data_IF_946895119159
#
_entry.id   IF_946895119159
#
_cell.length_a   1.000
_cell.length_b   1.000
_cell.length_c   1.000
_cell.angle_alpha   90.00
_cell.angle_beta   90.00
_cell.angle_gamma   90.00
#
_symmetry.space_group_name_H-M   'P 1'
#
loop_
_entity.id
_entity.type
_entity.pdbx_description
1 polymer ?
#
# COMPACT_ATOMS: atom_id res chain seq x y z
N UNK A 1 -4.96 7.66 16.23
CA UNK A 1 -6.37 6.81 15.12
C UNK A 1 -5.68 5.64 14.45
N UNK A 2 -6.76 5.35 13.86
CA UNK A 2 -7.80 3.43 13.38
C UNK A 2 -7.31 3.48 12.04
N UNK A 3 -6.28 2.87 11.29
CA UNK A 3 -5.32 3.10 10.47
C UNK A 3 -5.61 1.66 9.40
N UNK A 4 -6.09 1.38 8.53
CA UNK A 4 -5.85 0.13 7.49
C UNK A 4 -5.31 0.46 6.69
N UNK A 5 -3.90 -1.14 6.73
CA UNK A 5 -2.96 -1.14 5.72
C UNK A 5 -3.43 -1.98 4.58
N UNK A 6 -3.60 -1.47 3.27
CA UNK A 6 -3.78 -2.65 2.54
C UNK A 6 -2.58 -3.38 1.66
N UNK A 7 -2.29 -4.32 2.01
CA UNK A 7 -0.56 -5.20 1.36
C UNK A 7 -1.21 -5.38 -0.35
N UNK A 8 -0.68 -5.68 -1.09
CA UNK A 8 -0.46 -6.90 -2.30
C UNK A 8 -0.62 -8.07 -1.40
N UNK A 9 -1.09 -9.06 -2.12
CA UNK A 9 -1.03 -10.33 -1.81
C UNK A 9 -0.38 -11.41 -2.45
N UNK A 10 0.69 -10.27 -3.19
CA UNK A 10 1.65 -11.35 -3.70
C UNK A 10 2.74 -12.04 -2.65
N UNK A 11 3.02 -11.42 -1.67
CA UNK A 11 4.00 -11.71 -0.59
C UNK A 11 3.53 -11.83 0.21
N UNK A 12 3.84 -11.80 1.88
CA UNK A 12 3.93 -11.73 2.82
C UNK A 12 4.07 -10.37 3.33
N UNK A 13 3.75 -9.98 4.32
CA UNK A 13 4.32 -9.17 4.93
C UNK A 13 4.86 -9.28 6.32
N UNK A 14 6.21 -8.98 6.53
CA UNK A 14 7.36 -8.44 5.77
C UNK A 14 7.17 -9.52 4.59
N UNK A 15 7.98 -9.94 3.38
CA UNK A 15 8.41 -10.84 2.24
C UNK A 15 9.32 -11.72 3.36
N UNK A 16 9.20 -13.17 2.72
CA UNK A 16 10.59 -13.63 2.53
C UNK A 16 10.89 -13.97 1.82
N UNK A 17 10.84 -13.30 0.36
CA UNK A 17 11.98 -13.77 -0.67
C UNK A 17 12.01 -12.18 -1.41
N UNK A 18 11.58 -11.87 -2.81
CA UNK A 18 11.54 -10.55 -3.67
C UNK A 18 10.04 -9.90 -2.77
N UNK A 19 9.77 -8.77 -2.41
CA UNK A 19 8.77 -8.25 -1.75
C UNK A 19 8.49 -6.95 -1.42
N UNK A 20 9.22 -5.89 -2.39
CA UNK A 20 9.70 -4.49 -2.05
C UNK A 20 8.68 -3.32 -1.69
N UNK A 21 7.60 -3.91 -2.14
CA UNK A 21 6.07 -3.07 -1.43
C UNK A 21 6.19 -3.74 -0.54
N UNK A 22 5.51 -4.75 -0.16
CA UNK A 22 5.28 -5.21 1.02
C UNK A 22 6.40 -5.35 2.24
N UNK A 23 7.86 -5.13 1.79
CA UNK A 23 8.67 -4.57 3.00
C UNK A 23 8.87 -3.39 3.20
N UNK A 24 8.23 -1.88 2.38
CA UNK A 24 7.71 -0.66 2.83
C UNK A 24 6.24 -0.72 3.58
N UNK A 25 5.68 -1.78 3.37
CA UNK A 25 4.20 -1.99 4.12
C UNK A 25 4.48 -2.28 5.56
N UNK A 26 5.55 -3.61 5.75
CA UNK A 26 6.22 -4.07 7.50
C UNK A 26 6.43 -2.45 7.96
N UNK A 27 7.58 -1.51 7.21
CA UNK A 27 7.83 -0.77 8.12
C UNK A 27 7.47 0.40 8.49
N UNK A 28 6.07 0.55 7.69
CA UNK A 28 5.24 1.83 7.61
C UNK A 28 4.31 1.09 8.73
N UNK A 29 3.98 0.02 8.83
CA UNK A 29 2.99 -0.01 10.01
C UNK A 29 4.01 -0.21 11.15
N UNK A 30 4.87 -0.79 11.46
CA UNK A 30 5.99 -0.68 12.55
C UNK A 30 6.37 0.66 12.87
N UNK A 31 6.04 1.44 12.14
CA UNK A 31 6.32 3.09 12.73
C UNK A 31 5.36 3.74 13.05
N UNK A 32 3.96 3.44 12.24
CA UNK A 32 3.14 3.84 12.71
C UNK A 32 2.24 3.64 13.90
N UNK A 33 2.51 2.27 14.59
CA UNK A 33 2.31 1.50 15.52
C UNK A 33 2.90 1.83 16.36
N UNK A 34 4.30 2.21 16.18
CA UNK A 34 5.32 3.03 17.62
C UNK A 34 4.55 4.35 17.54
N UNK A 35 4.60 5.08 16.35
CA UNK A 35 3.50 6.51 16.78
C UNK A 35 2.35 6.51 17.40
N UNK A 36 1.56 5.32 18.39
CA UNK A 36 1.10 5.10 19.32
C UNK A 36 -0.77 4.93 18.20
N UNK A 37 -0.42 4.43 16.72
CA UNK A 37 -1.86 4.87 15.85
C UNK A 37 -1.85 3.13 16.01
N UNK A 38 -3.53 2.89 16.36
CA UNK A 38 -4.44 1.71 16.26
C UNK A 38 -3.91 0.86 14.69
N UNK A 39 -3.40 0.15 14.19
CA UNK A 39 -2.87 -0.33 12.67
C UNK A 39 -3.29 -1.05 12.40
N UNK A 40 -4.33 -1.58 11.13
CA UNK A 40 -4.95 -3.07 11.32
C UNK A 40 -3.95 -3.41 9.52
N UNK A 41 -3.09 -4.06 9.37
CA UNK A 41 -2.81 -5.00 8.06
C UNK A 41 -3.93 -6.16 7.41
N UNK A 42 -4.04 -5.52 5.90
CA UNK A 42 -5.01 -6.27 5.52
C UNK A 42 -4.11 -7.17 4.42
N UNK A 43 -3.79 -8.22 4.59
CA UNK A 43 -2.70 -8.66 3.92
C UNK A 43 -3.13 -10.56 3.84
N UNK A 44 -2.25 -10.93 3.54
CA UNK A 44 -1.98 -13.05 3.33
C UNK A 44 -1.76 -13.58 5.14
N UNK A 45 -2.33 -14.27 5.41
CA UNK A 45 -2.30 -14.88 6.72
C UNK A 45 -1.46 -15.56 6.67
N UNK A 46 -0.06 -15.74 6.41
CA UNK A 46 1.24 -15.96 6.86
C UNK A 46 2.41 -14.93 6.78
N UNK A 47 1.13 -13.69 6.58
CA UNK A 47 2.03 -12.06 6.94
C UNK A 47 2.67 -11.92 8.72
N UNK A 48 3.34 -11.52 9.24
CA UNK A 48 3.70 -10.99 10.74
C UNK A 48 3.54 -9.71 10.88
N UNK A 49 2.67 -9.28 11.86
CA UNK A 49 2.91 -7.47 12.02
C UNK A 49 3.23 -7.29 13.05
N UNK A 50 3.59 -6.10 13.93
CA UNK A 50 3.42 -5.23 15.25
C UNK A 50 2.25 -4.85 15.41
N UNK A 51 1.14 -4.86 13.99
CA UNK A 51 -0.47 -3.93 14.57
C UNK A 51 -1.28 -5.40 14.57
N UNK A 52 -2.65 -5.46 14.24
CA UNK A 52 -3.58 -5.84 13.74
C UNK A 52 -3.29 -6.89 12.78
N UNK A 53 -3.44 -7.98 12.77
CA UNK A 53 -3.49 -8.79 11.18
C UNK A 53 -4.84 -8.90 10.83
N UNK A 54 -5.70 -8.39 9.30
CA UNK A 54 -6.48 -9.14 8.97
C UNK A 54 -6.57 -9.65 8.18
N UNK A 55 -6.46 -11.16 8.06
CA UNK A 55 -6.13 -12.10 7.26
C UNK A 55 -7.22 -12.61 5.78
N UNK A 56 -6.95 -12.05 4.67
CA UNK A 56 -7.89 -11.86 3.68
C UNK A 56 -7.57 -13.25 2.80
N UNK A 57 -6.24 -13.54 3.02
CA UNK A 57 -5.67 -15.07 1.91
C UNK A 57 -5.39 -15.66 2.80
N UNK A 58 -5.16 -17.31 2.70
CA UNK A 58 -4.35 -18.35 3.64
C UNK A 58 -3.14 -17.80 3.57
N UNK A 59 -2.25 -17.37 2.58
CA UNK A 59 -1.13 -17.44 2.25
C UNK A 59 -0.86 -16.73 1.01
N UNK A 60 0.44 -15.85 1.10
CA UNK A 60 0.71 -15.50 0.09
C UNK A 60 0.91 -15.92 -1.20
N UNK A 61 0.41 -15.37 -2.45
CA UNK A 61 0.01 -15.97 -3.70
C UNK A 61 1.40 -16.06 -4.19
N UNK A 62 2.12 -15.83 -4.08
CA UNK A 62 3.52 -16.24 -4.72
C UNK A 62 4.21 -17.46 -4.43
N UNK A 63 4.09 -17.80 -3.13
CA UNK A 63 4.56 -18.80 -2.58
C UNK A 63 3.58 -19.81 -1.89
N UNK A 64 2.09 -19.84 -2.35
CA UNK A 64 1.24 -20.35 -1.81
C UNK A 64 0.88 -21.30 -3.13
N UNK A 65 -0.43 -21.37 -3.02
CA UNK A 65 -1.59 -22.57 -3.56
C UNK A 65 -0.98 -22.43 -5.13
N UNK A 66 -0.52 -23.29 -6.09
CA UNK A 66 -0.23 -23.38 -7.74
C UNK A 66 -1.78 -22.86 -8.01
N UNK A 67 -2.16 -22.13 -8.50
CA UNK A 67 -2.93 -22.33 -9.13
C UNK A 67 -4.28 -21.03 -8.76
N UNK A 68 -4.32 -20.44 -7.48
CA UNK A 68 -4.71 -19.39 -6.59
C UNK A 68 -5.03 -18.23 -8.13
N UNK A 69 -6.08 -18.01 -8.02
CA UNK A 69 -6.52 -16.93 -9.25
C UNK A 69 -5.75 -15.41 -8.50
N UNK A 70 -5.02 -14.52 -8.55
CA UNK A 70 -4.58 -13.01 -7.90
C UNK A 70 -6.14 -12.06 -8.18
N UNK A 71 -7.32 -12.36 -9.10
CA UNK A 71 -8.13 -11.35 -9.11
C UNK A 71 -8.99 -11.95 -8.14
N UNK A 72 -9.33 -13.28 -8.08
CA UNK A 72 -10.51 -13.54 -6.90
C UNK A 72 -9.63 -13.32 -5.46
N UNK A 73 -8.48 -13.36 -5.50
CA UNK A 73 -7.94 -13.02 -4.27
C UNK A 73 -7.67 -11.15 -3.49
N UNK A 74 -7.99 -11.09 -4.65
CA UNK A 74 -8.32 -9.39 -4.70
C UNK A 74 -9.51 -8.87 -4.44
N UNK A 75 -10.18 -9.64 -4.77
CA UNK A 75 -11.59 -9.44 -5.11
C UNK A 75 -12.05 -9.63 -3.26
N UNK A 76 -11.29 -10.29 -2.95
CA UNK A 76 -11.65 -10.67 -1.26
C UNK A 76 -10.85 -9.47 -0.54
N UNK A 77 -9.72 -9.29 -0.94
CA UNK A 77 -9.57 -7.70 -0.42
C UNK A 77 -10.41 -6.86 -0.15
N UNK A 78 -10.76 -6.39 -1.44
CA UNK A 78 -11.83 -5.42 -1.62
C UNK A 78 -13.07 -5.42 -0.88
N UNK A 79 -13.50 -6.70 -0.64
CA UNK A 79 -14.93 -7.17 -0.20
C UNK A 79 -15.02 -6.79 1.71
N UNK A 80 -13.11 -7.75 1.84
CA UNK A 80 -12.61 -7.55 3.58
C UNK A 80 -12.70 -5.87 3.87
N UNK A 81 -12.33 -5.16 2.63
CA UNK A 81 -12.32 -3.60 3.44
C UNK A 81 -13.80 -2.91 3.39
N UNK A 82 -14.04 -3.27 2.60
CA UNK A 82 -15.41 -2.95 2.16
C UNK A 82 -16.71 -2.87 3.41
N UNK A 83 -16.47 -4.18 3.74
CA UNK A 83 -17.01 -4.47 4.89
C UNK A 83 -16.63 -3.77 6.15
N UNK A 84 -16.00 -3.31 6.73
CA UNK A 84 -14.97 -2.59 7.70
C UNK A 84 -14.83 -1.42 7.40
N UNK A 85 -14.97 -0.94 6.38
CA UNK A 85 -14.03 0.78 5.97
C UNK A 85 -14.37 1.79 7.35
N UNK A 86 -15.63 1.32 7.71
CA UNK A 86 -16.02 2.50 8.40
C UNK A 86 -15.38 2.32 10.09
N UNK A 87 -14.53 1.49 10.46
CA UNK A 87 -13.74 1.08 11.94
C UNK A 87 -13.07 1.84 11.81
N UNK A 88 -12.27 2.54 10.32
CA UNK A 88 -11.15 3.22 10.14
C UNK A 88 -11.37 4.89 10.21
N UNK A 89 -10.11 5.48 10.65
CA UNK A 89 -10.09 6.64 10.27
C UNK A 89 -10.22 6.92 9.22
N UNK A 90 -8.79 6.35 8.42
CA UNK A 90 -8.04 6.56 7.07
C UNK A 90 -7.94 5.17 6.58
N UNK A 91 -7.46 4.92 5.22
CA UNK A 91 -7.57 3.40 4.18
C UNK A 91 -6.17 3.79 4.19
N UNK A 92 -4.94 3.27 4.23
CA UNK A 92 -4.13 3.12 2.79
C UNK A 92 -4.14 2.06 1.97
N UNK A 93 -3.73 2.35 0.93
CA UNK A 93 -3.84 1.01 0.24
C UNK A 93 -2.46 1.51 -0.58
N UNK A 94 -1.83 -0.14 -1.18
CA UNK A 94 -0.52 -0.23 -1.69
C UNK A 94 -0.83 -0.89 -3.07
N UNK A 95 -2.12 -1.26 -3.31
CA UNK A 95 -2.88 -2.35 -4.00
C UNK A 95 -2.86 -1.36 -5.81
N UNK A 96 -2.28 -0.77 -6.48
CA UNK A 96 -2.15 0.39 -7.42
C UNK A 96 -2.94 1.15 -7.78
N UNK A 97 -4.39 0.48 -8.64
CA UNK A 97 -5.48 1.35 -9.00
C UNK A 97 -6.54 0.28 -8.51
N UNK A 98 -6.36 -0.39 -8.27
CA UNK A 98 -7.71 -1.57 -8.59
C UNK A 98 -8.77 -1.13 -7.47
N UNK A 99 -8.53 -1.08 -5.78
CA UNK A 99 -9.46 -0.24 -5.14
C UNK A 99 -10.08 0.88 -5.27
N UNK A 100 -9.74 1.84 -6.17
CA UNK A 100 -10.09 3.27 -6.06
C UNK A 100 -11.40 3.55 -6.44
N UNK A 101 -12.13 2.84 -7.49
CA UNK A 101 -13.41 2.79 -7.85
C UNK A 101 -14.22 2.55 -6.40
N UNK A 102 -14.28 1.89 -5.73
CA UNK A 102 -14.74 1.33 -4.52
C UNK A 102 -14.31 2.51 -3.42
N UNK A 103 -12.97 2.60 -2.91
CA UNK A 103 -12.90 3.38 -1.63
C UNK A 103 -13.63 4.79 -2.16
N UNK A 104 -13.92 5.53 -3.26
CA UNK A 104 -14.46 6.69 -3.66
C UNK A 104 -15.72 6.87 -3.21
N UNK A 105 -16.47 5.50 -3.29
CA UNK A 105 -18.06 5.77 -2.64
C UNK A 105 -18.29 4.92 -1.73
N UNK A 106 -17.05 4.83 -0.26
CA UNK A 106 -16.97 4.45 1.06
C UNK A 106 -17.15 5.84 2.02
N UNK A 107 -16.91 6.62 1.47
CA UNK A 107 -17.04 7.62 2.15
C UNK A 107 -16.07 8.24 3.31
N UNK A 108 -15.08 7.07 3.49
CA UNK A 108 -14.20 6.90 4.57
C UNK A 108 -12.62 7.49 3.56
N UNK A 109 -12.05 8.66 4.16
CA UNK A 109 -10.52 9.01 4.11
C UNK A 109 -9.51 7.99 3.44
N UNK A 110 -9.06 7.97 2.43
CA UNK A 110 -8.39 7.00 1.93
C UNK A 110 -6.89 7.65 1.04
N UNK A 111 -5.37 7.21 0.91
CA UNK A 111 -4.67 7.26 0.35
C UNK A 111 -4.18 6.15 -0.27
N UNK A 112 -3.58 6.17 -1.44
CA UNK A 112 -3.10 5.16 -2.31
C UNK A 112 -1.39 5.77 -2.52
N UNK A 113 -0.44 4.67 -1.84
CA UNK A 113 1.03 4.77 -2.69
C UNK A 113 0.91 3.94 -3.40
N UNK A 114 1.69 4.33 -4.78
CA UNK A 114 1.66 3.56 -5.97
C UNK A 114 3.10 3.16 -5.66
N UNK A 115 3.58 1.82 -6.08
CA UNK A 115 4.57 1.15 -6.44
C UNK A 115 4.97 0.83 -8.12
N UNK A 116 4.20 1.00 -8.73
CA UNK A 116 4.17 0.79 -10.15
C UNK A 116 4.68 1.60 -10.90
N UNK A 117 5.91 1.26 -12.20
CA UNK A 117 6.76 2.25 -12.63
C UNK A 117 5.87 3.52 -13.61
N UNK A 118 6.64 4.55 -12.26
CA UNK A 118 6.14 5.76 -12.71
C UNK A 118 5.72 6.56 -14.27
N UNK A 119 6.19 6.04 -15.33
CA UNK A 119 5.88 6.71 -16.69
C UNK A 119 4.48 6.46 -16.88
N UNK A 120 4.34 5.35 -16.20
CA UNK A 120 2.46 5.08 -16.15
C UNK A 120 1.53 5.72 -15.20
N UNK A 121 2.44 5.79 -14.14
CA UNK A 121 2.03 6.91 -13.06
C UNK A 121 1.23 8.44 -13.65
N UNK A 122 2.63 8.68 -14.30
CA UNK A 122 2.29 10.52 -14.29
C UNK A 122 1.57 10.60 -15.15
N UNK A 123 1.36 9.49 -16.72
CA UNK A 123 0.49 9.34 -17.92
C UNK A 123 -0.84 9.11 -16.94
N UNK A 124 -1.42 8.17 -16.95
CA UNK A 124 -2.68 7.92 -16.55
C UNK A 124 -3.18 8.79 -15.04
N UNK A 125 -2.52 9.35 -14.38
CA UNK A 125 -2.81 9.71 -13.38
C UNK A 125 -3.56 11.24 -13.64
N UNK A 126 -3.08 12.16 -14.50
CA UNK A 126 -3.89 12.91 -15.37
C UNK A 126 -5.38 13.07 -15.38
N UNK A 127 -6.07 11.96 -15.83
CA UNK A 127 -7.17 11.23 -16.12
C UNK A 127 -8.18 10.71 -14.75
N UNK A 128 -7.78 10.53 -13.69
CA UNK A 128 -7.77 10.46 -12.31
C UNK A 128 -8.93 11.82 -11.58
N UNK A 129 -10.06 11.56 -10.86
CA UNK A 129 -10.55 12.63 -10.37
C UNK A 129 -9.30 13.33 -9.03
N UNK A 130 -9.55 14.91 -8.54
CA UNK A 130 -8.57 15.53 -8.01
C UNK A 130 -9.14 14.84 -6.54
N UNK A 131 -9.77 14.03 -6.06
CA UNK A 131 -10.67 13.75 -4.80
C UNK A 131 -10.12 12.17 -4.39
N UNK A 132 -9.20 12.12 -4.83
CA UNK A 132 -8.69 10.93 -4.66
C UNK A 132 -6.81 10.65 -4.58
N UNK A 133 -6.40 10.80 -3.13
CA UNK A 133 -5.65 11.17 -2.09
C UNK A 133 -4.20 9.97 -3.13
N UNK A 134 -2.92 11.03 -3.85
CA UNK A 134 -2.16 9.52 -4.43
C UNK A 134 -0.88 10.53 -3.39
N UNK A 135 -0.32 9.83 -2.60
CA UNK A 135 1.59 9.39 -2.52
C UNK A 135 2.20 8.69 -3.76
N UNK A 136 2.83 9.77 -4.23
CA UNK A 136 4.09 9.01 -5.24
C UNK A 136 5.24 8.85 -4.19
N UNK A 137 5.88 7.55 -4.31
CA UNK A 137 7.64 7.24 -4.01
C UNK A 137 8.32 7.85 -5.27
N UNK A 138 8.65 8.64 -5.06
CA UNK A 138 9.82 9.08 -6.31
C UNK A 138 11.05 8.46 -5.96
N UNK A 139 11.29 6.91 -6.79
CA UNK A 139 12.55 6.25 -6.39
C UNK A 139 13.75 6.92 -7.15
N UNK A 140 15.01 7.81 -6.60
CA UNK A 140 15.89 8.36 -7.10
C UNK A 140 16.28 8.26 -8.26
N UNK A 141 15.93 8.03 -9.43
CA UNK A 141 16.66 7.62 -10.92
C UNK A 141 16.50 8.49 -11.17
N UNK A 142 15.91 9.41 -11.55
CA UNK A 142 15.61 10.97 -12.30
C UNK A 142 16.42 11.85 -11.80
N UNK A 143 16.89 12.17 -10.64
CA UNK A 143 17.42 13.23 -9.98
C UNK A 143 19.17 13.41 -11.13
N UNK A 144 18.68 13.89 -12.01
CA UNK A 144 19.71 14.34 -13.32
C UNK A 144 20.10 15.67 -12.73
N UNK A 145 20.94 15.48 -11.35
CA UNK A 145 21.80 16.45 -11.17
C UNK A 145 22.52 16.17 -9.80
N UNK A 146 23.41 15.55 -9.62
CA UNK A 146 24.82 15.87 -8.73
C UNK A 146 24.17 14.89 -7.57
N UNK A 147 23.84 13.90 -7.17
CA UNK A 147 23.84 12.97 -5.64
C UNK A 147 23.94 11.44 -6.38
N UNK A 148 25.08 10.83 -5.90
CA UNK A 148 25.33 9.13 -6.20
C UNK A 148 24.34 8.93 -4.63
N UNK A 149 23.73 7.85 -4.79
CA UNK A 149 23.18 7.16 -3.82
C UNK A 149 23.31 5.88 -3.39
N UNK A 150 23.84 5.46 -2.31
CA UNK A 150 23.96 4.24 -2.04
C UNK A 150 22.93 3.43 -1.31
N UNK A 151 23.01 2.10 -1.59
CA UNK A 151 21.48 1.98 -1.95
C UNK A 151 21.39 0.46 -0.73
N UNK A 152 21.91 1.01 0.27
CA UNK A 152 21.50 0.68 1.75
C UNK A 152 21.20 1.26 2.84
N UNK A 153 20.55 2.47 2.77
CA UNK A 153 20.08 3.34 3.67
C UNK A 153 18.49 3.50 4.25
N UNK A 154 18.22 2.99 5.46
CA UNK A 154 16.34 2.84 5.27
C UNK A 154 15.96 4.67 5.54
N UNK A 155 17.37 5.52 6.02
CA UNK A 155 16.43 6.74 6.80
C UNK A 155 15.84 7.31 5.71
N UNK A 156 15.94 7.72 4.38
CA UNK A 156 15.35 8.25 3.02
C UNK A 156 14.84 7.72 1.78
N UNK A 157 13.11 7.49 2.68
CA UNK A 157 12.02 7.27 1.75
C UNK A 157 11.78 8.95 1.82
N UNK A 158 12.08 9.65 0.28
CA UNK A 158 11.28 10.98 0.43
C UNK A 158 9.96 10.76 -0.03
N UNK A 159 8.62 11.05 0.90
CA UNK A 159 7.32 11.32 0.84
C UNK A 159 7.04 12.32 0.47
N UNK A 160 7.28 12.59 -1.23
CA UNK A 160 6.51 13.64 -1.50
C UNK A 160 5.18 14.05 -1.36
N UNK A 161 4.56 13.95 -0.34
CA UNK A 161 3.15 15.16 -0.56
C UNK A 161 2.72 16.02 -1.64
N UNK A 162 2.18 15.91 -2.55
CA UNK A 162 1.82 17.42 -3.92
C UNK A 162 0.61 17.86 -2.60
N UNK A 163 0.92 19.10 -1.81
CA UNK A 163 0.32 19.83 -1.37
C UNK A 163 -0.26 20.33 -2.28
N UNK A 164 -2.02 20.88 -2.33
CA UNK A 164 -2.42 21.84 -3.01
C UNK A 164 -2.25 23.44 -2.99
N UNK A 165 -0.81 23.69 -4.46
CA UNK A 165 -1.30 25.16 -4.58
C UNK A 165 -2.02 25.89 -5.00
N UNK A 166 -2.57 26.74 -3.54
CA UNK A 166 -3.98 27.36 -4.15
C UNK A 166 -4.74 27.76 -5.34
#
# INVERSE_FOLDING_TARGET
MRIAQLAPLAESVPPKLYGGTERVVAWLVDELVKLGHDVTLFASGDSRTTGKLHPVWPRALRLGRKGADPGAANAMLLEAIAKRARDFDVIHAHIDWLQLPLLSRLGVPFMTTMHGRLAWVARTGSAIPRGWFRVDLRSSASAASGCEVDGNDPARIAVGAVAPLL
#
